data_IF_656143980971
#
_entry.id   IF_656143980971
#
_cell.length_a   1.000
_cell.length_b   1.000
_cell.length_c   1.000
_cell.angle_alpha   90.00
_cell.angle_beta   90.00
_cell.angle_gamma   90.00
#
_symmetry.space_group_name_H-M   'P 1'
#
loop_
_entity.id
_entity.type
_entity.pdbx_description
1 polymer ?
#
# COMPACT_ATOMS: atom_id res chain seq x y z
N UNK A 1 4.05 20.30 -5.22
CA UNK A 1 3.88 18.91 -4.64
C UNK A 1 2.53 18.62 -3.78
N UNK A 2 1.43 18.59 -4.52
CA UNK A 2 0.32 18.52 -4.19
C UNK A 2 -0.29 16.84 -3.91
N UNK A 3 0.25 16.68 -2.44
CA UNK A 3 -0.29 15.09 -2.13
C UNK A 3 -2.15 15.29 -2.13
N UNK A 4 -2.45 14.24 -3.00
CA UNK A 4 -4.11 13.91 -3.04
C UNK A 4 -4.72 13.87 -1.00
N UNK A 5 -5.46 14.37 -1.36
CA UNK A 5 -6.29 14.12 -0.09
C UNK A 5 -7.13 13.42 0.07
N UNK A 6 -7.34 12.04 -0.87
CA UNK A 6 -7.81 10.67 -1.22
C UNK A 6 -6.98 10.17 -0.52
N UNK A 7 -7.58 8.71 -0.09
CA UNK A 7 -6.75 7.58 0.58
C UNK A 7 -5.99 6.90 -0.85
N UNK A 8 -4.42 6.84 -0.72
CA UNK A 8 -3.32 6.64 -1.64
C UNK A 8 -3.73 4.88 -1.96
N UNK A 9 -4.55 4.49 -0.84
CA UNK A 9 -4.59 2.74 -0.87
C UNK A 9 -5.85 2.20 -1.90
N UNK A 10 -6.74 3.24 -1.53
CA UNK A 10 -8.37 2.51 -1.98
C UNK A 10 -8.73 3.69 -2.91
N UNK A 11 -8.27 4.91 -3.07
CA UNK A 11 -8.89 6.11 -3.70
C UNK A 11 -10.61 6.54 -3.75
N UNK A 12 -11.24 5.96 -2.78
CA UNK A 12 -12.57 6.13 -2.49
C UNK A 12 -12.82 7.47 -1.28
N UNK A 13 -11.89 7.26 -0.35
CA UNK A 13 -12.30 8.58 0.91
C UNK A 13 -11.23 9.34 1.27
N UNK A 14 -11.12 10.31 1.93
CA UNK A 14 -10.21 11.56 2.71
C UNK A 14 -9.45 10.17 3.42
N UNK A 15 -8.22 10.73 2.87
CA UNK A 15 -6.44 9.80 3.93
C UNK A 15 -6.98 10.28 5.82
N UNK A 16 -7.03 9.20 6.24
CA UNK A 16 -7.24 9.26 7.72
C UNK A 16 -6.47 7.93 8.48
N UNK A 17 -6.18 8.34 9.48
CA UNK A 17 -5.76 7.27 10.58
C UNK A 17 -7.20 5.71 10.72
N UNK A 18 -8.16 6.72 10.86
CA UNK A 18 -9.32 5.74 11.09
C UNK A 18 -9.71 5.15 9.74
N UNK A 19 -10.09 5.91 8.79
CA UNK A 19 -10.35 5.46 7.68
C UNK A 19 -8.75 4.39 7.12
N UNK A 20 -7.47 4.35 7.34
CA UNK A 20 -6.21 3.78 6.63
C UNK A 20 -6.63 2.28 7.95
N UNK A 21 -6.99 1.98 9.46
CA UNK A 21 -6.70 1.46 9.91
C UNK A 21 -8.26 0.20 10.46
N UNK A 22 -9.69 1.48 9.77
CA UNK A 22 -10.68 0.45 9.90
C UNK A 22 -11.50 0.80 8.81
N UNK A 23 -12.21 1.14 8.04
CA UNK A 23 -12.52 1.48 7.05
C UNK A 23 -12.24 1.29 5.62
N UNK A 24 -10.60 1.04 5.73
CA UNK A 24 -9.96 1.11 4.21
C UNK A 24 -9.86 -0.41 3.97
N UNK A 25 -10.60 -0.84 2.55
CA UNK A 25 -10.89 -2.41 2.15
C UNK A 25 -9.62 -2.89 1.61
N UNK A 26 -8.96 -2.28 1.37
CA UNK A 26 -7.33 -2.74 1.07
C UNK A 26 -6.49 -2.63 2.14
N UNK A 27 -6.48 -1.98 3.32
CA UNK A 27 -5.69 -2.71 4.74
C UNK A 27 -6.84 -3.76 4.86
N UNK A 28 -7.92 -3.67 5.05
CA UNK A 28 -8.31 -4.61 5.39
C UNK A 28 -7.87 -6.21 4.53
N UNK A 29 -8.29 -6.34 3.64
CA UNK A 29 -7.37 -6.99 2.92
C UNK A 29 -6.34 -8.06 2.99
N UNK A 30 -4.71 -6.61 3.53
CA UNK A 30 -4.06 -6.84 3.42
C UNK A 30 -3.50 -7.93 5.16
N UNK A 31 -4.56 -6.80 6.16
CA UNK A 31 -4.58 -8.03 7.26
C UNK A 31 -5.02 -9.30 6.91
N UNK A 32 -5.89 -9.65 7.01
CA UNK A 32 -6.87 -10.57 6.72
C UNK A 32 -6.11 -11.86 5.79
N UNK A 33 -5.29 -11.31 4.74
CA UNK A 33 -4.49 -12.32 4.34
C UNK A 33 -3.46 -12.76 5.24
N UNK A 34 -2.60 -11.47 5.69
CA UNK A 34 -1.49 -12.27 6.52
C UNK A 34 -2.02 -12.96 7.66
N UNK A 35 -2.75 -12.87 8.36
CA UNK A 35 -3.31 -13.41 9.22
C UNK A 35 -3.78 -14.65 9.04
N UNK A 36 -4.70 -14.64 8.26
CA UNK A 36 -5.10 -16.26 7.47
C UNK A 36 -3.95 -17.17 7.06
N UNK A 37 -2.74 -16.15 6.25
CA UNK A 37 -1.25 -17.28 6.14
C UNK A 37 -0.66 -18.05 6.87
N UNK A 38 -0.66 -17.11 8.24
CA UNK A 38 0.05 -17.25 9.30
C UNK A 38 -0.63 -18.31 10.19
N UNK A 39 -1.54 -18.56 10.22
CA UNK A 39 -2.81 -18.98 10.71
C UNK A 39 -2.19 -20.64 10.30
N UNK A 40 -2.41 -20.43 9.06
CA UNK A 40 -2.19 -22.07 7.79
C UNK A 40 -0.98 -22.41 8.25
N UNK A 41 0.15 -21.67 8.25
CA UNK A 41 1.45 -22.07 8.10
C UNK A 41 1.81 -22.45 9.68
N UNK A 42 1.42 -21.82 10.50
CA UNK A 42 1.59 -22.70 12.20
C UNK A 42 0.78 -23.79 12.29
N UNK A 43 -0.89 -24.00 11.44
CA UNK A 43 -1.20 -25.22 11.34
C UNK A 43 -0.30 -26.52 10.75
N UNK A 44 0.38 -26.15 10.18
CA UNK A 44 1.16 -27.11 9.16
C UNK A 44 2.68 -27.49 9.88
N UNK A 45 3.37 -26.64 10.28
CA UNK A 45 4.49 -26.54 11.27
C UNK A 45 4.84 -26.34 12.70
N UNK A 46 3.96 -25.80 13.56
CA UNK A 46 3.76 -25.58 14.47
C UNK A 46 4.66 -24.54 14.96
N UNK A 47 5.03 -23.25 14.20
CA UNK A 47 5.49 -22.50 14.46
C UNK A 47 5.04 -20.99 14.21
N UNK A 48 5.33 -20.45 15.35
CA UNK A 48 4.87 -19.50 15.58
C UNK A 48 5.43 -18.25 14.90
N UNK A 49 5.14 -17.03 14.37
CA UNK A 49 5.73 -16.08 13.99
C UNK A 49 5.77 -14.35 14.59
N UNK A 50 6.35 -13.54 14.99
CA UNK A 50 5.96 -12.75 16.00
C UNK A 50 5.58 -11.20 15.19
N UNK A 51 4.38 -10.67 15.64
CA UNK A 51 3.71 -9.61 15.22
C UNK A 51 4.99 -8.55 15.11
N UNK A 52 5.84 -8.57 14.88
CA UNK A 52 6.39 -7.33 14.02
C UNK A 52 6.58 -7.93 12.34
N UNK A 53 6.73 -9.45 12.68
CA UNK A 53 7.14 -9.90 11.17
C UNK A 53 5.75 -9.80 10.03
N UNK A 54 4.47 -10.05 11.08
CA UNK A 54 3.36 -10.33 10.26
C UNK A 54 3.08 -8.32 10.05
N UNK A 55 3.46 -7.58 10.84
CA UNK A 55 3.26 -6.19 10.25
C UNK A 55 4.18 -5.81 9.37
N UNK A 56 5.00 -5.92 9.45
CA UNK A 56 6.30 -5.91 8.64
C UNK A 56 5.34 -6.54 7.33
N UNK A 57 4.86 -7.70 7.08
CA UNK A 57 4.95 -8.01 6.20
C UNK A 57 3.50 -7.72 5.18
N UNK A 58 2.35 -6.94 6.45
CA UNK A 58 1.27 -6.13 5.84
C UNK A 58 1.91 -5.18 5.12
N UNK A 59 3.12 -4.11 5.65
CA UNK A 59 3.19 -3.06 5.02
C UNK A 59 3.98 -3.23 3.66
N UNK A 60 4.42 -4.41 3.57
CA UNK A 60 4.94 -4.55 2.35
C UNK A 60 3.77 -5.22 1.30
N UNK A 61 3.20 -5.07 1.88
CA UNK A 61 1.80 -6.26 0.56
C UNK A 61 1.06 -4.51 0.56
N UNK A 62 0.74 -3.44 1.25
CA UNK A 62 0.44 -2.30 1.04
C UNK A 62 1.41 -1.24 0.42
N UNK A 63 2.70 -1.37 0.32
CA UNK A 63 3.65 -0.69 -0.28
C UNK A 63 3.98 -1.66 -2.26
N UNK A 64 3.86 -2.36 -2.18
CA UNK A 64 3.38 -3.13 -3.34
C UNK A 64 1.94 -3.01 -4.11
N UNK A 65 0.68 -2.69 -3.27
CA UNK A 65 -0.03 -2.35 -4.03
C UNK A 65 -0.04 -0.84 -4.79
N UNK A 66 0.87 0.37 -3.87
CA UNK A 66 1.24 1.60 -4.12
C UNK A 66 1.71 1.99 -5.54
N UNK A 67 3.06 0.84 -5.23
CA UNK A 67 3.98 1.07 -6.40
C UNK A 67 3.14 0.23 -7.79
N UNK A 68 2.52 -0.66 -7.50
CA UNK A 68 1.32 -1.47 -8.75
C UNK A 68 0.91 0.05 -9.60
N UNK A 69 0.00 0.97 -8.53
CA UNK A 69 -0.61 1.59 -8.85
C UNK A 69 -0.35 2.68 -9.61
N UNK A 70 0.85 3.33 -9.77
CA UNK A 70 2.12 4.25 -10.06
C UNK A 70 2.45 3.39 -11.34
N UNK A 71 2.10 2.34 -12.00
CA UNK A 71 2.70 1.34 -13.05
C UNK A 71 1.36 1.39 -14.23
N UNK A 72 0.22 1.97 -13.31
CA UNK A 72 -0.89 2.25 -14.54
C UNK A 72 -0.90 3.01 -15.46
N UNK A 73 -0.35 2.84 -16.57
CA UNK A 73 -0.63 3.63 -17.25
C UNK A 73 -1.91 4.44 -17.49
N UNK A 74 -2.05 5.76 -17.23
CA UNK A 74 -3.00 6.88 -17.56
C UNK A 74 -3.57 6.43 -18.60
N UNK A 75 -5.17 6.09 -18.98
CA UNK A 75 -5.74 6.29 -19.92
C UNK A 75 -5.72 7.61 -20.60
N UNK A 76 -5.90 7.94 -22.07
CA UNK A 76 -5.38 9.14 -22.98
C UNK A 76 -6.10 10.49 -22.64
N UNK A 77 -7.44 9.73 -21.91
CA UNK A 77 -8.84 10.84 -22.28
C UNK A 77 -8.34 12.03 -20.79
N UNK A 78 -7.50 12.09 -20.39
CA UNK A 78 -6.80 13.43 -18.94
C UNK A 78 -6.01 13.85 -19.54
N UNK A 79 -5.47 14.42 -20.51
CA UNK A 79 -4.28 15.00 -21.38
C UNK A 79 -4.48 16.69 -20.88
N UNK A 80 -4.56 17.01 -20.14
CA UNK A 80 -4.36 18.31 -19.43
C UNK A 80 -4.34 18.79 -17.82
N UNK A 81 -3.13 17.88 -17.69
CA UNK A 81 -2.15 18.70 -16.44
C UNK A 81 -0.76 18.05 -16.50
N UNK A 82 0.22 19.22 -16.62
CA UNK A 82 1.94 18.87 -15.77
C UNK A 82 2.26 17.73 -15.94
N UNK A 83 3.56 17.57 -16.16
CA UNK A 83 4.69 16.90 -16.19
C UNK A 83 4.77 16.52 -14.54
N UNK A 84 4.17 15.61 -14.00
CA UNK A 84 4.50 14.83 -12.65
C UNK A 84 5.75 13.99 -12.71
N UNK A 85 6.71 14.20 -12.46
CA UNK A 85 8.00 13.46 -11.81
C UNK A 85 7.64 12.37 -11.66
N UNK A 86 8.17 11.05 -12.15
CA UNK A 86 7.86 9.87 -11.40
C UNK A 86 8.17 10.20 -9.96
N UNK A 87 7.47 9.28 -9.28
CA UNK A 87 7.53 8.94 -7.83
C UNK A 87 8.87 8.12 -7.49
N UNK A 88 9.08 7.29 -8.23
CA UNK A 88 10.55 6.86 -7.88
C UNK A 88 11.79 7.83 -8.30
N UNK A 89 11.76 8.86 -9.43
CA UNK A 89 12.73 10.09 -9.70
C UNK A 89 12.59 10.52 -8.15
N UNK A 90 12.11 10.87 -7.52
CA UNK A 90 11.61 11.22 -6.33
C UNK A 90 12.51 11.02 -5.04
N UNK A 91 12.21 9.86 -4.89
CA UNK A 91 12.49 8.99 -4.00
C UNK A 91 14.33 8.60 -4.33
N UNK A 92 14.68 8.46 -5.89
CA UNK A 92 16.21 7.99 -5.10
C UNK A 92 17.12 9.35 -5.14
N UNK A 93 16.26 10.55 -5.97
CA UNK A 93 17.11 11.84 -5.66
C UNK A 93 17.06 12.14 -3.88
N UNK A 94 16.15 11.81 -2.83
CA UNK A 94 16.08 11.96 -1.64
C UNK A 94 16.50 11.26 -0.71
N UNK A 95 16.25 9.74 -0.69
CA UNK A 95 16.51 8.93 0.15
C UNK A 95 17.75 7.79 -0.31
N UNK A 96 18.45 8.03 -1.37
CA UNK A 96 19.93 7.25 -1.70
C UNK A 96 21.01 8.16 -2.40
N UNK A 97 21.77 8.74 -1.79
CA UNK A 97 23.24 9.08 -2.68
C UNK A 97 23.73 8.12 -3.67
#
# INVERSE_FOLDING_TARGET
MTVPSSCLLCDRANESRSHLFFDCLVSAEAVCYVLWRERNLRLHNSTSRSAHLLIKEIQVIMKAKLIGMDRIPVQPTQRSQSFQESHLVTWFTYFQP
#
